data_IF_191080726783
#
_entry.id   IF_191080726783
#
_cell.length_a   1.000
_cell.length_b   1.000
_cell.length_c   1.000
_cell.angle_alpha   90.00
_cell.angle_beta   90.00
_cell.angle_gamma   90.00
#
_symmetry.space_group_name_H-M   'P 1'
#
loop_
_entity.id
_entity.type
_entity.pdbx_description
1 polymer ?
#
# COMPACT_ATOMS: atom_id res chain seq x y z
N UNK A 1 -18.07 21.42 27.15
CA UNK A 1 -17.77 19.89 26.75
C UNK A 1 -16.91 20.20 25.59
N UNK A 2 -15.58 20.31 25.59
CA UNK A 2 -14.57 20.78 24.14
C UNK A 2 -14.56 19.27 23.71
N UNK A 3 -15.04 19.44 22.40
CA UNK A 3 -14.63 18.29 21.55
C UNK A 3 -13.95 18.48 20.57
N UNK A 4 -12.21 17.85 21.51
CA UNK A 4 -10.51 17.91 20.41
C UNK A 4 -11.25 17.37 19.29
N UNK A 5 -11.22 18.03 18.13
CA UNK A 5 -10.99 17.51 17.10
C UNK A 5 -9.52 16.61 16.48
N UNK A 6 -8.90 15.93 17.06
CA UNK A 6 -7.77 15.26 16.85
C UNK A 6 -7.59 14.91 15.49
N UNK A 7 -7.44 15.54 14.49
CA UNK A 7 -6.91 16.19 13.26
C UNK A 7 -5.39 16.30 12.91
N UNK A 8 -4.71 14.63 14.39
CA UNK A 8 -3.33 14.94 14.10
C UNK A 8 -2.82 14.38 12.41
N UNK A 9 -2.34 14.90 11.58
CA UNK A 9 -1.77 14.87 10.44
C UNK A 9 -0.70 13.62 10.91
N UNK A 10 -0.83 12.71 10.54
CA UNK A 10 -0.37 11.28 10.86
C UNK A 10 0.12 11.22 9.47
N UNK A 11 1.89 11.95 9.36
CA UNK A 11 2.68 11.64 8.26
C UNK A 11 2.14 9.94 7.51
N UNK A 12 1.49 10.32 6.08
CA UNK A 12 1.48 8.90 5.62
C UNK A 12 2.82 8.55 5.03
N UNK A 13 3.01 7.17 5.38
CA UNK A 13 4.32 6.91 4.29
C UNK A 13 4.18 7.01 2.98
N UNK A 14 5.19 7.47 1.70
CA UNK A 14 5.03 7.74 0.49
C UNK A 14 4.18 8.89 -0.27
N UNK A 15 4.20 10.20 1.11
CA UNK A 15 4.30 11.43 0.48
C UNK A 15 5.15 11.92 0.27
N UNK A 16 6.26 11.85 -0.30
CA UNK A 16 7.53 12.10 -0.54
C UNK A 16 7.07 13.15 -1.33
N UNK A 17 7.22 14.34 -1.07
CA UNK A 17 7.06 15.52 -2.21
C UNK A 17 8.94 15.06 -2.51
N UNK A 18 8.88 15.40 -3.74
CA UNK A 18 9.79 15.47 -5.02
C UNK A 18 10.19 16.39 -4.91
N UNK A 19 11.01 17.00 -4.02
CA UNK A 19 12.14 17.87 -3.83
C UNK A 19 13.56 17.31 -4.92
N UNK A 20 13.45 18.33 -5.96
CA UNK A 20 14.77 18.53 -6.67
C UNK A 20 14.95 17.14 -7.20
N UNK A 21 15.63 17.70 -8.80
CA UNK A 21 16.32 16.62 -9.83
C UNK A 21 17.44 17.17 -9.27
N UNK A 22 18.25 15.92 -8.87
CA UNK A 22 19.60 15.85 -9.19
C UNK A 22 20.11 14.90 -10.14
N UNK A 23 20.58 15.72 -11.36
CA UNK A 23 20.69 14.41 -12.01
C UNK A 23 22.19 13.84 -11.77
N UNK A 24 22.85 13.12 -11.80
CA UNK A 24 24.28 12.27 -11.48
C UNK A 24 24.57 11.54 -12.39
N UNK A 25 25.53 11.46 -13.12
CA UNK A 25 25.83 10.48 -14.05
C UNK A 25 27.09 9.89 -13.94
N UNK A 26 26.75 8.18 -14.33
CA UNK A 26 27.73 7.52 -14.07
C UNK A 26 27.76 6.48 -14.83
N UNK A 27 28.07 6.16 -16.23
CA UNK A 27 28.30 5.17 -17.05
C UNK A 27 29.34 4.00 -16.58
N UNK A 28 28.81 2.94 -17.16
CA UNK A 28 29.79 1.71 -17.45
C UNK A 28 30.34 0.87 -16.18
N UNK A 29 29.76 -0.94 -15.58
CA UNK A 29 30.36 -1.70 -16.37
C UNK A 29 29.52 -2.89 -16.54
N UNK A 30 29.42 -3.98 -17.64
CA UNK A 30 28.80 -4.49 -18.31
C UNK A 30 28.43 -5.49 -17.06
N UNK A 31 27.50 -6.71 -17.69
CA UNK A 31 27.54 -8.12 -17.44
C UNK A 31 26.56 -8.94 -18.12
N UNK A 32 26.59 -9.86 -19.08
CA UNK A 32 25.96 -10.11 -19.87
C UNK A 32 24.17 -11.06 -19.43
N UNK A 33 23.55 -11.24 -20.83
CA UNK A 33 22.07 -11.79 -19.88
C UNK A 33 21.80 -13.05 -19.64
N UNK A 34 21.02 -13.07 -18.94
CA UNK A 34 19.81 -14.58 -18.42
C UNK A 34 18.61 -14.26 -19.32
N UNK A 35 18.78 -15.01 -20.99
CA UNK A 35 17.79 -15.08 -21.40
C UNK A 35 16.30 -16.47 -20.37
N UNK A 36 15.28 -15.68 -19.89
CA UNK A 36 14.29 -16.43 -19.15
C UNK A 36 12.65 -16.51 -20.24
N UNK A 37 12.50 -17.64 -21.02
CA UNK A 37 11.31 -17.77 -21.07
C UNK A 37 10.27 -16.52 -21.57
N UNK A 38 10.48 -16.37 -23.06
CA UNK A 38 9.22 -16.09 -23.85
C UNK A 38 7.83 -16.74 -23.72
N UNK A 39 7.10 -16.23 -22.56
CA UNK A 39 5.41 -16.76 -23.09
C UNK A 39 5.11 -16.02 -23.74
N UNK A 40 4.28 -16.06 -25.25
CA UNK A 40 3.41 -15.77 -25.93
C UNK A 40 2.41 -15.63 -25.73
N UNK A 41 1.54 -14.88 -26.21
CA UNK A 41 0.10 -15.26 -26.49
C UNK A 41 -0.73 -14.41 -25.88
N UNK A 42 -1.06 -13.09 -25.41
CA UNK A 42 -2.13 -12.28 -24.96
C UNK A 42 -1.46 -11.03 -24.76
N UNK A 43 -1.94 -9.64 -25.79
CA UNK A 43 -1.69 -8.58 -24.91
C UNK A 43 -2.16 -8.06 -23.50
N UNK A 44 -1.67 -8.74 -22.57
CA UNK A 44 -2.69 -8.26 -21.38
C UNK A 44 -3.19 -7.13 -20.71
N UNK A 45 -4.52 -7.81 -20.39
CA UNK A 45 -5.41 -6.73 -20.19
C UNK A 45 -4.74 -5.36 -19.50
N UNK A 46 -3.59 -5.92 -18.51
CA UNK A 46 -2.58 -4.92 -18.00
C UNK A 46 -1.57 -3.59 -18.82
N UNK A 47 -1.62 -3.93 -20.08
CA UNK A 47 -0.86 -3.13 -21.07
C UNK A 47 -1.56 -2.51 -21.56
N UNK A 48 -2.66 -2.55 -21.76
CA UNK A 48 -3.79 -1.49 -22.45
C UNK A 48 -4.37 -0.57 -21.26
N UNK A 49 -4.76 -1.20 -19.96
CA UNK A 49 -5.76 -0.46 -19.32
C UNK A 49 -5.11 0.03 -18.25
N UNK A 50 -3.74 0.03 -17.76
CA UNK A 50 -3.09 1.04 -16.58
C UNK A 50 -2.57 2.42 -16.77
N UNK A 51 -2.47 2.35 -18.26
CA UNK A 51 -2.09 3.59 -18.89
C UNK A 51 -3.45 4.90 -18.55
N UNK A 52 -4.51 3.91 -19.20
CA UNK A 52 -5.78 4.78 -19.07
C UNK A 52 -6.33 4.59 -17.59
N UNK A 53 -6.22 3.91 -17.04
CA UNK A 53 -6.09 4.20 -15.61
C UNK A 53 -5.20 5.02 -14.60
N UNK A 54 -4.08 5.42 -14.92
CA UNK A 54 -2.94 6.39 -15.15
C UNK A 54 -2.98 7.53 -14.83
N UNK A 55 -3.93 7.82 -16.48
CA UNK A 55 -3.97 9.09 -16.80
C UNK A 55 -5.69 9.77 -16.22
N UNK A 56 -6.25 9.27 -15.82
CA UNK A 56 -7.49 9.62 -15.52
C UNK A 56 -7.19 11.21 -14.49
N UNK A 57 -8.25 12.25 -14.87
CA UNK A 57 -7.76 13.18 -14.03
C UNK A 57 -9.12 13.61 -12.72
N UNK A 58 -10.57 12.40 -13.03
CA UNK A 58 -11.46 13.16 -12.23
C UNK A 58 -11.73 11.95 -11.78
N UNK A 59 -13.36 11.85 -10.59
CA UNK A 59 -13.51 10.69 -10.10
C UNK A 59 -14.43 10.27 -11.14
N UNK A 60 -15.45 10.55 -11.43
CA UNK A 60 -16.29 10.31 -12.72
C UNK A 60 -15.40 9.28 -13.63
N UNK A 61 -14.72 9.75 -14.24
CA UNK A 61 -14.09 9.36 -14.85
C UNK A 61 -13.64 7.85 -14.59
N UNK A 62 -12.37 7.90 -13.76
CA UNK A 62 -12.03 7.36 -12.79
C UNK A 62 -13.53 6.13 -12.59
N UNK A 63 -14.33 5.83 -12.36
CA UNK A 63 -15.70 5.38 -11.63
C UNK A 63 -16.04 4.39 -12.88
N UNK A 64 -16.33 5.17 -14.14
CA UNK A 64 -16.85 4.28 -15.15
C UNK A 64 -15.84 3.45 -16.24
N UNK A 65 -14.64 3.81 -16.06
CA UNK A 65 -13.30 2.85 -16.45
C UNK A 65 -13.55 1.87 -15.85
N UNK A 66 -13.56 1.33 -14.26
CA UNK A 66 -13.49 0.28 -13.63
C UNK A 66 -14.70 -0.15 -14.01
N UNK A 67 -15.66 0.51 -13.62
CA UNK A 67 -17.31 -0.16 -14.10
C UNK A 67 -17.04 -0.85 -15.66
N UNK A 68 -16.37 -0.50 -16.80
CA UNK A 68 -16.94 -0.75 -18.17
C UNK A 68 -15.44 -2.11 -17.59
N UNK A 69 -14.67 -2.45 -17.08
CA UNK A 69 -13.33 -2.80 -16.91
C UNK A 69 -13.01 -3.96 -15.75
N UNK A 70 -14.24 -3.87 -15.11
CA UNK A 70 -14.37 -4.71 -13.59
C UNK A 70 -13.68 -6.22 -13.93
N UNK A 71 -14.22 -6.71 -14.88
CA UNK A 71 -14.01 -8.19 -15.39
C UNK A 71 -12.53 -8.51 -15.22
N UNK A 72 -11.87 -7.54 -16.44
CA UNK A 72 -10.68 -7.93 -16.83
C UNK A 72 -9.81 -7.45 -16.22
N UNK A 73 -9.96 -6.77 -15.01
CA UNK A 73 -9.17 -6.73 -14.01
C UNK A 73 -7.90 -7.27 -13.76
N UNK A 74 -6.66 -7.09 -13.18
CA UNK A 74 -5.69 -7.59 -12.91
C UNK A 74 -5.70 -7.43 -11.66
N UNK A 75 -4.97 -7.52 -10.50
CA UNK A 75 -3.65 -7.24 -9.59
C UNK A 75 -3.29 -6.11 -9.39
N UNK A 76 -2.72 -5.78 -10.38
CA UNK A 76 -2.11 -4.33 -10.93
C UNK A 76 -3.02 -3.09 -11.01
N UNK A 77 -3.92 -3.55 -12.22
CA UNK A 77 -5.09 -2.17 -12.32
C UNK A 77 -5.87 -2.31 -11.30
N UNK A 78 -6.06 -3.64 -10.34
CA UNK A 78 -6.89 -3.07 -8.74
C UNK A 78 -6.02 -1.91 -7.92
N UNK A 79 -5.00 -2.55 -7.91
CA UNK A 79 -4.43 -1.83 -6.98
C UNK A 79 -4.11 -0.11 -7.46
N UNK A 80 -3.89 0.42 -8.82
CA UNK A 80 -3.77 1.08 -9.64
C UNK A 80 -5.32 2.01 -9.22
N UNK A 81 -6.02 1.31 -9.71
CA UNK A 81 -7.11 2.35 -9.47
C UNK A 81 -7.50 2.30 -8.14
N UNK A 82 -7.24 1.50 -7.16
CA UNK A 82 -7.33 2.10 -5.92
C UNK A 82 -6.11 3.27 -5.02
N UNK A 83 -5.73 3.02 -5.69
CA UNK A 83 -4.16 4.21 -5.61
C UNK A 83 -4.26 5.33 -6.14
N UNK A 84 -4.89 5.07 -7.75
CA UNK A 84 -5.10 6.48 -8.04
C UNK A 84 -6.57 7.26 -7.39
N UNK A 85 -7.41 6.66 -6.80
CA UNK A 85 -8.90 7.16 -6.33
C UNK A 85 -8.27 7.45 -4.92
N UNK A 86 -7.46 7.16 -4.06
CA UNK A 86 -7.16 7.53 -3.04
C UNK A 86 -6.12 8.75 -2.89
N UNK A 87 -5.67 8.86 -4.38
CA UNK A 87 -4.96 10.41 -4.38
C UNK A 87 -5.59 11.36 -4.97
N UNK A 88 -6.41 10.92 -6.15
CA UNK A 88 -7.38 12.09 -6.47
C UNK A 88 -8.38 12.42 -5.47
N UNK A 89 -8.54 11.97 -4.37
CA UNK A 89 -9.82 12.18 -3.08
C UNK A 89 -8.75 12.52 -2.05
N UNK A 90 -7.43 13.18 -1.92
CA UNK A 90 -6.64 13.55 -1.06
C UNK A 90 -6.93 14.36 -0.01
N UNK A 91 -8.25 15.24 -0.63
CA UNK A 91 -9.08 16.65 -0.02
C UNK A 91 -10.07 16.50 -0.20
N UNK A 92 -10.73 16.13 0.58
CA UNK A 92 -12.37 16.16 0.70
C UNK A 92 -13.51 15.37 -0.25
N UNK A 93 -13.47 14.20 -0.51
CA UNK A 93 -14.85 13.97 -1.69
C UNK A 93 -16.06 14.43 -0.57
N UNK A 94 -17.12 14.54 -1.51
CA UNK A 94 -18.29 15.34 -1.16
C UNK A 94 -19.16 13.46 -0.86
N UNK A 95 -20.44 13.68 0.20
CA UNK A 95 -20.95 12.76 0.46
C UNK A 95 -21.66 12.16 -0.40
N UNK A 96 -21.80 12.94 -1.48
CA UNK A 96 -22.85 12.10 -2.52
C UNK A 96 -21.95 11.25 -3.42
N UNK A 97 -20.10 12.06 -3.80
CA UNK A 97 -19.34 11.24 -4.60
C UNK A 97 -18.67 9.92 -3.59
N UNK A 98 -18.53 9.72 -2.45
CA UNK A 98 -18.63 8.97 -1.64
C UNK A 98 -18.99 7.92 -1.82
N UNK A 99 -20.99 7.92 -1.21
CA UNK A 99 -21.88 6.94 -1.59
C UNK A 99 -21.90 6.68 -2.72
N UNK A 100 -21.73 7.33 -3.61
CA UNK A 100 -21.53 6.73 -5.46
C UNK A 100 -20.16 5.91 -5.34
N UNK A 101 -19.38 5.79 -5.19
CA UNK A 101 -17.90 5.40 -5.60
C UNK A 101 -17.96 4.36 -4.36
N UNK A 102 -18.60 4.24 -3.17
CA UNK A 102 -18.73 2.97 -2.57
C UNK A 102 -19.90 2.09 -3.04
N UNK A 103 -20.86 2.42 -3.47
CA UNK A 103 -21.88 1.51 -4.20
C UNK A 103 -21.75 1.17 -5.44
N UNK A 104 -21.00 1.81 -6.31
CA UNK A 104 -20.76 1.57 -7.62
C UNK A 104 -19.54 0.15 -8.06
N UNK A 105 -18.19 0.93 -6.99
CA UNK A 105 -17.20 0.44 -7.73
C UNK A 105 -16.39 -0.03 -6.42
N UNK A 106 -16.33 0.82 -5.03
CA UNK A 106 -15.38 -0.08 -4.22
C UNK A 106 -15.78 -1.91 -3.55
N UNK A 107 -17.22 -2.01 -3.50
CA UNK A 107 -17.66 -3.32 -3.09
C UNK A 107 -16.72 -3.96 -4.49
N UNK A 108 -16.71 -3.81 -5.65
CA UNK A 108 -16.74 -4.91 -6.88
C UNK A 108 -14.93 -4.97 -6.88
N UNK A 109 -14.18 -3.63 -6.65
CA UNK A 109 -13.08 -3.85 -6.41
C UNK A 109 -11.90 -4.33 -5.57
N UNK A 110 -12.94 -4.44 -4.33
CA UNK A 110 -12.58 -5.15 -2.68
C UNK A 110 -12.90 -6.81 -3.38
N UNK A 111 -13.45 -7.00 -4.38
CA UNK A 111 -14.46 -8.05 -4.36
C UNK A 111 -12.94 -8.73 -5.52
N UNK A 112 -12.98 -8.26 -6.54
CA UNK A 112 -12.05 -8.79 -7.46
C UNK A 112 -10.60 -8.62 -6.64
N UNK A 113 -9.87 -7.78 -5.53
CA UNK A 113 -8.82 -7.90 -4.67
C UNK A 113 -8.85 -9.19 -4.20
N UNK A 114 -10.03 -9.72 -3.46
CA UNK A 114 -10.03 -10.84 -2.31
C UNK A 114 -9.89 -11.87 -3.56
N UNK A 115 -10.56 -12.32 -4.49
CA UNK A 115 -10.61 -13.05 -5.49
C UNK A 115 -9.12 -14.01 -6.29
N UNK A 116 -8.66 -12.71 -6.17
CA UNK A 116 -7.39 -12.59 -6.85
C UNK A 116 -5.60 -12.28 -6.30
N UNK A 117 -6.07 -12.17 -4.79
CA UNK A 117 -5.01 -11.89 -3.51
C UNK A 117 -3.39 -12.77 -3.79
N UNK A 118 -3.94 -14.01 -4.25
CA UNK A 118 -2.96 -14.95 -4.47
C UNK A 118 -2.20 -14.46 -5.35
N UNK A 119 -2.37 -13.57 -6.76
CA UNK A 119 -1.61 -13.31 -7.77
C UNK A 119 -0.73 -11.52 -7.26
N UNK A 120 -1.06 -11.26 -6.36
CA UNK A 120 -0.56 -9.89 -5.86
C UNK A 120 1.14 -10.18 -5.38
N UNK A 121 1.84 -9.68 -5.67
CA UNK A 121 3.05 -8.90 -5.22
C UNK A 121 3.46 -8.19 -4.04
N UNK A 122 4.42 -8.43 -3.67
CA UNK A 122 4.57 -7.45 -2.04
C UNK A 122 4.52 -5.91 -2.55
N UNK A 123 4.64 -5.32 -3.81
CA UNK A 123 4.45 -3.76 -3.76
C UNK A 123 2.73 -3.57 -4.21
N UNK A 124 2.15 -4.27 -5.22
CA UNK A 124 0.76 -4.46 -4.99
C UNK A 124 -0.09 -4.29 -3.76
N UNK A 125 0.17 -5.51 -2.50
CA UNK A 125 -0.33 -5.72 -1.24
C UNK A 125 -0.18 -4.35 -1.09
N UNK A 126 1.14 -3.89 -0.61
CA UNK A 126 1.09 -2.89 -0.03
C UNK A 126 0.66 -1.66 -0.57
N UNK A 127 0.73 -1.59 -1.74
CA UNK A 127 -0.09 0.00 -2.06
C UNK A 127 -1.70 -0.39 -2.41
N UNK A 128 -2.21 -1.34 -2.20
CA UNK A 128 -3.64 -2.07 -1.51
C UNK A 128 -4.17 -1.33 -0.76
N UNK A 129 -3.26 -2.15 0.87
CA UNK A 129 -3.30 -1.81 1.87
C UNK A 129 -3.72 -0.32 2.27
N UNK A 130 -2.52 0.47 1.53
CA UNK A 130 -1.88 1.50 1.92
C UNK A 130 -3.41 2.84 0.90
N UNK A 131 -3.88 1.85 0.01
CA UNK A 131 -4.99 2.70 -0.74
C UNK A 131 -6.15 2.86 0.13
N UNK A 132 -6.35 1.65 0.73
CA UNK A 132 -7.70 1.28 1.48
C UNK A 132 -7.49 2.28 2.53
N UNK A 133 -6.21 2.31 3.61
CA UNK A 133 -6.23 3.64 4.56
C UNK A 133 -6.12 4.91 4.73
N UNK A 134 -5.75 5.43 3.23
CA UNK A 134 -6.32 6.18 2.30
C UNK A 134 -7.41 6.93 2.08
N UNK A 135 -8.33 5.65 1.72
CA UNK A 135 -9.31 6.33 1.95
C UNK A 135 -10.93 6.35 2.84
N UNK A 136 -9.60 5.52 3.93
CA UNK A 136 -10.68 5.13 5.21
C UNK A 136 -11.73 4.00 5.38
N UNK A 137 -11.52 3.08 4.53
CA UNK A 137 -12.31 2.11 3.55
C UNK A 137 -11.84 0.13 4.62
N UNK A 138 -12.50 0.09 5.34
CA UNK A 138 -12.17 -1.17 6.03
C UNK A 138 -12.16 -2.39 4.83
N UNK A 139 -10.80 -3.18 5.11
CA UNK A 139 -10.99 -4.13 4.25
C UNK A 139 -12.08 -5.52 4.97
N UNK A 140 -13.29 -6.46 4.73
CA UNK A 140 -13.88 -7.28 5.12
C UNK A 140 -12.45 -7.90 5.89
N UNK A 141 -12.86 -9.04 6.63
CA UNK A 141 -12.09 -10.03 7.65
C UNK A 141 -11.40 -11.32 6.70
N UNK A 142 -12.42 -11.27 5.87
CA UNK A 142 -11.53 -12.17 4.55
C UNK A 142 -10.41 -11.59 3.89
N UNK A 143 -10.55 -10.36 3.53
CA UNK A 143 -9.17 -10.05 2.53
C UNK A 143 -8.34 -9.71 3.26
N UNK A 144 -8.42 -9.05 5.03
CA UNK A 144 -7.67 -8.98 5.94
C UNK A 144 -6.75 -10.12 6.66
N UNK A 145 -7.52 -11.43 6.54
CA UNK A 145 -6.26 -13.11 6.69
C UNK A 145 -5.70 -13.28 5.13
N UNK A 146 -6.37 -13.02 4.44
CA UNK A 146 -5.65 -13.31 2.75
C UNK A 146 -4.38 -12.27 2.52
N UNK A 147 -4.65 -11.11 3.39
CA UNK A 147 -3.74 -10.15 2.86
C UNK A 147 -2.48 -10.69 4.03
N UNK A 148 -2.76 -11.17 5.19
CA UNK A 148 -1.83 -11.14 6.09
C UNK A 148 -1.01 -12.66 6.08
N UNK A 149 -2.39 -13.51 5.40
CA UNK A 149 -1.28 -15.00 5.36
C UNK A 149 -0.64 -14.97 4.01
N UNK A 150 -0.47 -13.77 3.03
CA UNK A 150 0.07 -13.81 1.75
C UNK A 150 1.54 -12.69 2.06
N UNK A 151 1.14 -12.32 2.99
CA UNK A 151 2.34 -11.34 3.62
C UNK A 151 3.30 -11.71 4.29
N UNK A 152 2.54 -12.54 5.32
CA UNK A 152 3.84 -12.93 6.42
C UNK A 152 4.98 -14.01 6.17
N UNK A 153 5.13 -14.33 5.14
CA UNK A 153 6.12 -15.19 4.49
C UNK A 153 6.63 -14.69 3.69
N UNK A 154 6.48 -13.73 3.24
CA UNK A 154 6.93 -12.55 2.02
C UNK A 154 7.45 -11.32 2.51
N UNK A 155 7.67 -10.84 3.91
CA UNK A 155 8.11 -9.76 4.29
C UNK A 155 9.69 -9.60 4.19
N UNK A 156 10.51 -10.79 4.16
CA UNK A 156 11.76 -10.21 3.63
C UNK A 156 12.02 -9.62 2.19
N UNK A 157 11.26 -9.90 0.91
CA UNK A 157 11.11 -9.58 -0.69
C UNK A 157 10.73 -8.34 -0.26
N UNK A 158 9.89 -7.77 0.53
CA UNK A 158 9.48 -6.18 0.77
C UNK A 158 10.53 -4.90 0.63
N UNK A 159 10.38 -4.00 0.05
CA UNK A 159 11.21 -2.83 0.36
C UNK A 159 10.83 -2.11 1.46
N UNK A 160 11.77 -1.44 1.94
CA UNK A 160 11.39 -0.39 3.51
C UNK A 160 10.12 0.09 3.64
N UNK A 161 9.69 0.89 2.51
CA UNK A 161 8.87 1.49 2.29
C UNK A 161 7.36 0.40 1.74
N UNK A 162 7.53 -0.20 1.29
CA UNK A 162 6.12 -1.61 1.34
C UNK A 162 5.78 -2.12 2.31
N UNK A 163 6.85 -2.22 3.19
CA UNK A 163 6.86 -2.59 4.68
C UNK A 163 6.04 -1.63 5.70
N UNK A 164 6.98 -0.45 5.42
CA UNK A 164 6.30 0.38 6.36
C UNK A 164 4.64 0.85 5.56
N UNK A 165 4.52 0.93 4.33
CA UNK A 165 3.06 1.22 3.98
C UNK A 165 1.72 0.35 4.55
N UNK A 166 2.40 -1.01 4.61
CA UNK A 166 1.76 -2.28 5.18
C UNK A 166 1.33 -1.99 7.01
N UNK A 167 2.61 -1.63 7.55
CA UNK A 167 2.51 -1.69 9.11
C UNK A 167 1.74 -0.28 9.09
N UNK A 168 2.03 0.85 8.32
CA UNK A 168 1.16 2.17 8.87
C UNK A 168 -0.27 2.00 8.61
N UNK A 169 -0.87 1.06 7.75
CA UNK A 169 -1.74 0.90 7.15
C UNK A 169 -3.21 0.10 8.01
N UNK A 170 -2.27 -0.96 8.43
CA UNK A 170 -2.86 -1.66 9.53
C UNK A 170 -3.39 -0.87 11.25
N UNK A 171 -2.02 0.29 11.45
CA UNK A 171 -2.45 1.27 12.16
C UNK A 171 -3.40 2.31 12.19
N UNK A 172 -3.62 2.72 10.62
CA UNK A 172 -4.61 3.88 10.57
C UNK A 172 -5.85 3.47 10.40
N UNK A 173 -6.36 2.15 9.80
CA UNK A 173 -7.38 1.35 9.94
C UNK A 173 -7.46 0.85 11.21
N UNK A 174 -6.95 1.00 12.06
CA UNK A 174 -7.15 0.25 13.61
C UNK A 174 -7.44 -1.64 13.39
N UNK A 175 -6.66 -2.13 12.12
CA UNK A 175 -6.83 -3.24 12.48
C UNK A 175 -5.96 -4.41 13.22
N UNK A 176 -6.10 -4.85 14.27
CA UNK A 176 -5.27 -5.71 15.32
C UNK A 176 -4.75 -6.91 14.88
N UNK A 177 -3.18 -6.63 14.33
CA UNK A 177 -3.02 -8.21 14.00
C UNK A 177 -3.01 -9.25 14.85
N UNK A 178 -3.04 -10.16 14.00
CA UNK A 178 -2.80 -11.29 15.13
C UNK A 178 -1.16 -11.15 15.74
N UNK A 179 -1.44 -12.39 16.97
CA UNK A 179 -0.25 -12.74 17.61
C UNK A 179 1.00 -13.13 16.24
N UNK A 180 0.73 -14.07 15.51
CA UNK A 180 1.75 -14.23 14.61
C UNK A 180 2.78 -13.29 13.63
N UNK A 181 1.20 -12.28 13.17
CA UNK A 181 1.48 -10.99 12.28
C UNK A 181 2.50 -10.22 12.39
N UNK A 182 2.25 -9.74 14.47
CA UNK A 182 2.73 -9.31 14.59
C UNK A 182 3.73 -9.63 15.20
N UNK A 183 4.46 -10.88 15.34
CA UNK A 183 5.73 -11.62 15.60
C UNK A 183 6.56 -11.10 14.05
N UNK A 184 5.77 -11.50 13.30
CA UNK A 184 6.84 -11.30 12.19
C UNK A 184 6.66 -9.89 11.48
N UNK A 185 5.95 -8.49 11.52
CA UNK A 185 6.32 -7.36 11.87
C UNK A 185 7.67 -7.12 12.67
N UNK A 186 7.77 -7.24 13.86
CA UNK A 186 8.88 -7.33 14.77
C UNK A 186 10.27 -7.38 14.43
N UNK A 187 9.92 -8.75 14.04
CA UNK A 187 10.77 -9.54 13.59
C UNK A 187 11.51 -8.98 12.41
N UNK A 188 10.71 -8.68 10.92
CA UNK A 188 11.09 -7.70 10.16
C UNK A 188 11.64 -6.83 10.35
N UNK A 189 11.32 -6.04 10.69
CA UNK A 189 11.61 -4.51 11.47
C UNK A 189 12.74 -4.51 11.98
N UNK A 190 13.61 -5.52 12.81
CA UNK A 190 15.04 -5.50 13.42
C UNK A 190 15.89 -5.54 12.02
N UNK A 191 15.19 -6.33 11.23
CA UNK A 191 15.97 -6.19 9.68
C UNK A 191 16.55 -5.37 8.44
N UNK A 192 15.18 -4.41 8.61
CA UNK A 192 15.38 -2.91 7.83
C UNK A 192 15.65 -1.90 8.75
N UNK A 193 15.32 -1.88 9.96
CA UNK A 193 16.22 -0.95 10.99
C UNK A 193 16.96 0.61 9.76
N UNK A 194 18.50 -0.34 9.83
CA UNK A 194 19.24 0.37 9.83
C UNK A 194 19.10 1.10 7.90
N UNK A 195 17.57 0.80 7.62
CA UNK A 195 17.06 1.93 6.17
C UNK A 195 16.32 2.84 6.59
N UNK A 196 16.16 2.97 7.77
CA UNK A 196 14.49 3.56 7.51
C UNK A 196 15.40 5.03 7.38
N UNK A 197 14.65 5.99 7.41
CA UNK A 197 14.70 7.20 7.57
C UNK A 197 13.95 7.67 9.07
N UNK A 198 14.73 8.81 9.40
CA UNK A 198 14.14 9.58 11.02
C UNK A 198 12.33 9.54 10.35
N UNK A 199 12.03 9.93 9.47
CA UNK A 199 10.37 10.40 8.96
C UNK A 199 9.95 8.53 9.29
N UNK A 200 10.58 7.86 8.39
CA UNK A 200 10.21 6.05 8.51
C UNK A 200 10.29 5.44 10.19
N UNK A 201 11.25 5.85 11.07
CA UNK A 201 11.05 5.50 12.45
C UNK A 201 10.29 6.23 13.34
N UNK A 202 9.61 7.38 12.80
CA UNK A 202 8.69 8.21 13.92
C UNK A 202 7.28 7.66 13.17
N UNK A 203 6.95 6.95 11.57
CA UNK A 203 5.87 6.85 11.16
C UNK A 203 5.90 5.75 12.01
N UNK A 204 6.65 4.15 12.03
CA UNK A 204 7.14 3.09 12.44
C UNK A 204 6.62 2.96 13.72
N UNK A 205 7.23 3.94 14.77
CA UNK A 205 6.85 3.88 16.50
C UNK A 205 5.54 4.15 16.44
N UNK A 206 4.98 5.44 16.02
CA UNK A 206 3.74 5.66 16.11
C UNK A 206 2.69 4.67 15.78
N UNK A 207 2.98 3.81 14.76
CA UNK A 207 1.88 2.56 14.40
C UNK A 207 2.27 1.78 15.37
N UNK A 208 3.60 1.45 15.76
CA UNK A 208 3.56 0.09 16.74
C UNK A 208 2.77 0.78 18.12
N UNK A 209 2.77 1.66 18.56
CA UNK A 209 2.25 2.17 19.66
C UNK A 209 0.26 2.12 19.41
N UNK A 210 -0.20 2.61 18.12
CA UNK A 210 -1.66 1.96 17.69
C UNK A 210 -1.68 1.28 17.82
N UNK A 211 -0.96 -0.04 17.48
CA UNK A 211 -1.38 -1.18 17.12
C UNK A 211 -1.11 -2.06 18.49
N UNK A 212 -0.51 -1.24 19.69
CA UNK A 212 -0.08 -1.97 20.91
C UNK A 212 1.13 -3.15 20.59
N UNK A 213 2.00 -2.95 20.20
CA UNK A 213 2.69 -4.03 19.72
C UNK A 213 4.04 -3.52 20.70
N UNK A 214 4.31 -4.66 21.31
CA UNK A 214 5.67 -4.14 22.14
C UNK A 214 6.80 -4.88 21.48
N UNK A 215 8.14 -3.68 20.82
CA UNK A 215 9.02 -3.77 20.58
C UNK A 215 9.70 -4.36 21.53
N UNK A 216 10.80 -5.54 21.46
CA UNK A 216 11.64 -6.25 21.99
C UNK A 216 13.31 -5.11 22.39
N UNK A 217 13.77 -5.42 23.51
CA UNK A 217 14.89 -4.35 23.79
C UNK A 217 15.90 -3.87 22.35
N UNK A 218 16.12 -5.49 21.93
CA UNK A 218 16.83 -5.08 20.78
C UNK A 218 16.46 -3.88 19.65
N UNK A 219 15.31 -4.19 18.97
CA UNK A 219 14.58 -2.94 18.55
C UNK A 219 14.36 -1.70 18.55
N UNK A 220 14.35 -1.70 20.06
CA UNK A 220 14.18 -0.39 20.63
C UNK A 220 15.33 0.43 20.72
N UNK A 221 16.68 -0.32 20.79
CA UNK A 221 18.43 -0.05 20.64
C UNK A 221 18.38 0.58 19.27
N UNK A 222 18.01 -0.44 18.70
CA UNK A 222 18.11 -0.18 17.17
C UNK A 222 18.03 1.17 16.28
N UNK A 223 16.30 0.87 17.01
CA UNK A 223 15.68 2.59 16.17
C UNK A 223 16.21 3.73 17.05
N UNK A 224 16.71 3.59 18.44
CA UNK A 224 17.57 4.87 19.17
C UNK A 224 18.75 5.16 18.16
N UNK A 225 19.79 4.04 17.57
CA UNK A 225 21.01 4.19 16.82
C UNK A 225 20.33 4.79 15.71
N UNK A 226 19.18 4.99 15.17
CA UNK A 226 18.78 5.35 13.27
C UNK A 226 18.20 6.61 13.63
N UNK A 227 17.63 6.89 15.01
CA UNK A 227 17.15 8.34 15.28
C UNK A 227 17.83 9.74 15.98
#
# INVERSE_FOLDING_TARGET
ALHHKAGGDRLVPGDRRKSGKEKDGSEHLAGGPQKAGKKSGKASATTQLNPQIASTQNLKEMMAICESNMQSFDPINITTALHRLAKMTGGVMTREERQEFQERVCKQLLQRANDSIRDFGPRTLSNLMWSLATLDIKPGLQLIQAVTMHTRSRFQIFTPLDFMNMVWAFAKLRITPTARFAKAILKQSLSLVVRFTCQDILTFVSSLSTLKLKPGNELILALSHQA
#
